data_IF_537436733718
#
_entry.id   IF_537436733718
#
_cell.length_a   1.000
_cell.length_b   1.000
_cell.length_c   1.000
_cell.angle_alpha   90.00
_cell.angle_beta   90.00
_cell.angle_gamma   90.00
#
_symmetry.space_group_name_H-M   'P 1'
#
loop_
_entity.id
_entity.type
_entity.pdbx_description
1 polymer ?
#
# COMPACT_ATOMS: atom_id res chain seq x y z
N UNK A 1 6.37 -0.93 -11.14
CA UNK A 1 7.49 -0.26 -10.02
C UNK A 1 7.71 -1.21 -9.23
N UNK A 2 6.38 -1.93 -8.30
CA UNK A 2 6.90 -3.20 -7.30
C UNK A 2 7.56 -4.15 -7.50
N UNK A 3 7.40 -4.39 -8.82
CA UNK A 3 8.19 -5.59 -9.71
C UNK A 3 9.59 -5.47 -9.30
N UNK A 4 10.56 -4.01 -9.06
CA UNK A 4 11.87 -3.55 -9.39
C UNK A 4 11.82 -3.93 -7.67
N UNK A 5 11.58 -3.32 -7.01
CA UNK A 5 11.39 -3.25 -5.02
C UNK A 5 11.50 -5.22 -5.41
N UNK A 6 10.91 -5.86 -5.50
CA UNK A 6 10.78 -6.99 -5.54
C UNK A 6 12.12 -8.10 -5.84
N UNK A 7 12.53 -7.56 -6.65
CA UNK A 7 13.47 -7.89 -7.68
C UNK A 7 14.71 -7.61 -6.82
N UNK A 8 15.11 -6.15 -6.23
CA UNK A 8 15.91 -5.60 -5.43
C UNK A 8 16.24 -6.42 -3.98
N UNK A 9 14.95 -6.88 -3.30
CA UNK A 9 15.34 -7.61 -2.17
C UNK A 9 14.55 -8.78 -2.12
N UNK A 10 15.26 -9.63 -2.96
CA UNK A 10 15.34 -11.14 -3.78
C UNK A 10 16.34 -11.64 -3.02
N UNK A 11 15.93 -13.17 -2.02
CA UNK A 11 17.12 -13.53 -1.82
C UNK A 11 17.45 -14.85 -2.83
N UNK A 12 18.55 -15.19 -3.53
CA UNK A 12 18.96 -16.10 -4.13
C UNK A 12 19.66 -17.19 -3.96
N UNK A 13 20.07 -17.16 -2.43
CA UNK A 13 20.50 -18.43 -1.68
C UNK A 13 19.30 -19.82 -1.70
N UNK A 14 18.27 -19.27 -1.86
CA UNK A 14 17.35 -20.49 -1.92
C UNK A 14 17.16 -20.68 -3.79
N UNK A 15 17.72 -21.02 -4.65
CA UNK A 15 17.47 -20.45 -5.64
C UNK A 15 17.61 -21.66 -6.11
N UNK A 16 16.78 -22.66 -6.58
CA UNK A 16 16.86 -24.04 -6.75
C UNK A 16 17.40 -24.05 -8.48
N UNK A 17 19.18 -24.61 -8.73
CA UNK A 17 19.68 -24.53 -9.52
C UNK A 17 19.37 -26.05 -10.33
N UNK A 18 17.77 -26.08 -11.59
CA UNK A 18 17.74 -27.01 -12.19
C UNK A 18 17.64 -26.86 -13.66
N UNK A 19 18.30 -27.92 -14.30
CA UNK A 19 18.82 -27.98 -15.96
C UNK A 19 17.87 -29.12 -16.25
N UNK A 20 17.47 -28.64 -17.35
CA UNK A 20 16.26 -29.64 -18.10
C UNK A 20 17.73 -30.33 -19.08
N UNK A 21 17.79 -31.31 -19.19
CA UNK A 21 18.54 -32.29 -19.60
C UNK A 21 18.18 -33.47 -20.77
N UNK A 22 18.62 -34.01 -21.55
CA UNK A 22 18.28 -35.46 -22.49
C UNK A 22 19.03 -36.68 -21.79
N UNK A 23 18.76 -37.68 -21.92
CA UNK A 23 18.97 -38.97 -21.27
C UNK A 23 20.45 -39.00 -20.77
N UNK A 24 21.48 -38.81 -22.33
CA UNK A 24 22.50 -38.84 -22.06
C UNK A 24 23.61 -37.36 -21.43
N UNK A 25 23.05 -36.33 -21.20
CA UNK A 25 23.38 -35.07 -20.22
C UNK A 25 23.44 -35.63 -18.96
N UNK A 26 21.99 -35.92 -18.56
CA UNK A 26 21.41 -36.36 -17.12
C UNK A 26 22.91 -37.64 -16.87
N UNK A 27 22.69 -38.51 -17.58
CA UNK A 27 24.06 -39.57 -17.11
C UNK A 27 25.20 -38.51 -16.48
N UNK A 28 25.88 -37.64 -17.34
CA UNK A 28 27.34 -37.18 -17.33
C UNK A 28 26.82 -35.91 -16.67
N UNK A 29 25.86 -35.31 -16.14
CA UNK A 29 25.73 -34.74 -14.87
C UNK A 29 25.27 -35.39 -13.35
N UNK A 30 24.97 -36.32 -13.06
CA UNK A 30 25.20 -37.43 -12.28
C UNK A 30 26.20 -37.37 -11.64
N UNK A 31 27.45 -37.55 -12.75
CA UNK A 31 28.89 -37.38 -12.70
C UNK A 31 28.99 -36.05 -11.91
N UNK A 32 28.50 -35.08 -11.40
CA UNK A 32 28.74 -33.89 -11.08
C UNK A 32 28.90 -33.97 -9.40
N UNK A 33 30.01 -33.00 -8.97
CA UNK A 33 30.17 -33.50 -7.31
C UNK A 33 28.74 -32.34 -6.88
N UNK A 34 28.35 -31.42 -7.30
CA UNK A 34 26.73 -30.78 -7.32
C UNK A 34 25.61 -31.48 -7.05
N UNK A 35 25.62 -32.84 -8.00
CA UNK A 35 24.34 -33.21 -7.97
C UNK A 35 23.65 -34.08 -6.58
N UNK A 36 22.61 -33.47 -6.90
CA UNK A 36 21.29 -33.33 -5.91
C UNK A 36 20.27 -34.35 -5.64
N UNK A 37 19.40 -34.10 -7.12
CA UNK A 37 18.75 -34.87 -7.42
C UNK A 37 18.10 -34.84 -8.63
N UNK A 38 17.55 -35.98 -9.75
CA UNK A 38 16.99 -35.75 -10.58
C UNK A 38 14.97 -36.03 -10.80
N UNK A 39 14.85 -35.67 -11.80
CA UNK A 39 13.43 -35.96 -11.78
C UNK A 39 12.86 -36.44 -13.41
N UNK A 40 12.52 -37.23 -13.90
CA UNK A 40 11.84 -37.46 -15.56
C UNK A 40 10.71 -36.88 -15.30
N UNK A 41 10.62 -35.81 -16.63
CA UNK A 41 9.54 -34.74 -16.86
C UNK A 41 9.15 -35.30 -18.17
N UNK A 42 9.37 -35.88 -19.29
CA UNK A 42 8.89 -36.55 -20.41
C UNK A 42 10.07 -37.57 -20.73
N UNK A 43 9.56 -38.30 -21.86
CA UNK A 43 9.93 -39.30 -22.55
C UNK A 43 11.89 -39.35 -22.82
N UNK A 44 11.79 -38.45 -23.09
CA UNK A 44 13.27 -38.01 -22.95
C UNK A 44 14.14 -36.72 -22.40
N UNK A 45 13.18 -36.29 -21.37
CA UNK A 45 13.99 -34.68 -20.89
C UNK A 45 13.78 -35.08 -19.49
N UNK A 46 14.86 -35.06 -18.52
CA UNK A 46 14.75 -34.97 -17.28
C UNK A 46 15.07 -33.51 -16.47
N UNK A 47 15.11 -33.30 -15.19
CA UNK A 47 14.89 -32.09 -14.55
C UNK A 47 16.21 -32.46 -13.63
N UNK A 48 17.02 -31.98 -13.95
CA UNK A 48 18.21 -32.14 -12.75
C UNK A 48 18.94 -31.19 -11.64
N UNK A 49 18.65 -31.53 -10.62
CA UNK A 49 18.79 -30.32 -9.81
C UNK A 49 20.71 -30.50 -9.06
N UNK A 50 21.04 -29.09 -8.72
CA UNK A 50 22.48 -29.23 -8.28
C UNK A 50 21.71 -28.83 -6.72
N UNK A 51 23.02 -28.96 -5.89
CA UNK A 51 23.18 -28.49 -4.70
C UNK A 51 23.83 -27.16 -4.92
N UNK A 52 23.22 -26.02 -4.17
CA UNK A 52 23.77 -24.95 -4.48
C UNK A 52 25.26 -24.65 -3.54
N UNK A 53 26.31 -24.39 -4.14
CA UNK A 53 27.54 -24.17 -3.41
C UNK A 53 28.02 -22.61 -3.48
N UNK A 54 27.21 -21.70 -4.05
CA UNK A 54 27.55 -19.94 -4.13
C UNK A 54 26.41 -19.70 -4.84
N UNK A 55 26.08 -18.11 -4.44
CA UNK A 55 25.13 -17.22 -4.65
C UNK A 55 25.34 -16.16 -4.81
N UNK A 56 25.05 -15.21 -5.13
CA UNK A 56 25.45 -13.94 -5.30
C UNK A 56 24.45 -12.99 -5.35
N UNK A 57 24.72 -11.89 -4.24
CA UNK A 57 24.11 -10.84 -4.21
C UNK A 57 24.75 -9.43 -5.15
N UNK A 58 23.65 -9.35 -6.21
CA UNK A 58 24.34 -8.92 -6.88
C UNK A 58 22.84 -7.23 -6.84
N UNK A 59 21.99 -7.58 -6.36
CA UNK A 59 20.91 -7.02 -5.88
C UNK A 59 21.44 -5.83 -4.64
N UNK A 60 20.70 -3.99 -5.38
CA UNK A 60 21.03 -3.70 -4.20
C UNK A 60 19.65 -3.61 -3.18
N UNK A 61 20.00 -4.56 -2.15
CA UNK A 61 19.17 -4.93 -1.43
C UNK A 61 19.35 -4.15 0.25
N UNK A 62 20.39 -2.91 0.41
CA UNK A 62 19.81 -1.66 0.69
C UNK A 62 19.17 -0.36 0.38
N UNK A 63 18.96 -0.45 -1.16
CA UNK A 63 17.33 0.13 -1.96
C UNK A 63 16.25 -0.51 -0.85
N UNK A 64 16.17 -1.71 -1.60
CA UNK A 64 14.68 -1.89 -0.76
C UNK A 64 14.31 -2.36 0.72
N UNK A 65 15.58 -2.14 1.64
CA UNK A 65 15.28 -1.92 2.98
C UNK A 65 14.84 -0.58 2.82
N UNK A 66 15.39 0.15 2.20
CA UNK A 66 15.07 1.84 2.53
C UNK A 66 13.73 2.13 2.31
N UNK A 67 13.72 1.57 0.87
CA UNK A 67 11.85 1.89 0.73
C UNK A 67 11.11 1.31 1.65
N UNK A 68 11.11 0.06 1.86
CA UNK A 68 10.36 -0.38 3.00
C UNK A 68 10.26 0.51 4.49
N UNK A 69 11.52 0.94 4.73
CA UNK A 69 11.55 1.45 5.99
C UNK A 69 10.89 3.28 5.77
N UNK A 70 11.30 3.81 4.32
CA UNK A 70 9.72 4.57 3.90
C UNK A 70 8.61 5.02 4.16
N UNK A 71 8.35 3.86 3.41
CA UNK A 71 7.21 3.30 3.35
C UNK A 71 6.53 3.21 4.91
N UNK A 72 6.88 2.21 6.05
CA UNK A 72 6.84 2.56 7.30
C UNK A 72 6.52 3.26 7.76
N UNK A 73 7.40 4.86 7.90
CA UNK A 73 7.81 5.85 8.00
C UNK A 73 6.44 6.76 8.06
N UNK A 74 6.61 6.74 6.21
CA UNK A 74 5.24 7.74 6.00
C UNK A 74 3.59 7.03 6.18
N UNK A 75 3.33 5.95 6.36
CA UNK A 75 2.33 5.66 6.69
C UNK A 75 2.12 5.67 8.70
N UNK A 76 3.42 5.39 9.77
CA UNK A 76 3.49 5.57 11.01
C UNK A 76 3.24 7.22 11.48
N UNK A 77 3.87 8.38 10.10
CA UNK A 77 3.61 9.65 10.28
C UNK A 77 2.72 10.05 9.99
N UNK A 78 1.76 9.71 8.73
CA UNK A 78 0.02 9.92 8.80
C UNK A 78 -0.55 8.98 10.06
N UNK A 79 -0.53 8.03 10.17
CA UNK A 79 -1.37 8.01 11.36
C UNK A 79 -1.52 8.40 12.71
N UNK A 80 0.12 8.56 13.33
CA UNK A 80 0.25 9.48 14.61
C UNK A 80 0.66 10.92 14.88
N UNK A 81 1.05 11.33 13.45
CA UNK A 81 1.29 12.71 13.51
C UNK A 81 -0.14 13.65 12.87
N UNK A 82 -0.48 13.04 11.88
CA UNK A 82 -1.49 13.73 10.91
C UNK A 82 -2.97 12.89 11.69
N UNK A 83 -3.45 11.67 11.67
CA UNK A 83 -4.90 11.26 12.08
C UNK A 83 -5.26 11.16 13.58
N UNK A 84 -4.14 11.10 13.87
CA UNK A 84 -4.49 10.43 15.59
C UNK A 84 -4.85 11.93 16.17
N UNK A 85 -4.21 13.45 16.25
CA UNK A 85 -4.07 14.32 16.75
C UNK A 85 -5.50 14.77 15.92
N UNK A 86 -6.01 14.56 14.45
CA UNK A 86 -7.25 15.27 13.90
C UNK A 86 -8.45 14.93 14.39
N UNK A 87 -8.58 13.26 14.68
CA UNK A 87 -9.75 13.14 15.03
C UNK A 87 -10.20 12.01 16.58
N UNK A 88 -11.12 12.09 17.29
CA UNK A 88 -11.54 11.68 18.32
C UNK A 88 -11.19 10.47 18.47
N UNK A 89 -10.31 9.75 18.78
CA UNK A 89 -10.08 8.22 18.91
C UNK A 89 -10.82 7.58 20.13
N UNK A 90 -12.14 8.40 20.75
CA UNK A 90 -12.81 7.51 21.16
C UNK A 90 -13.89 7.41 20.32
N UNK A 91 -14.08 8.02 18.92
CA UNK A 91 -14.72 7.61 18.17
C UNK A 91 -14.17 7.01 17.20
N UNK A 92 -12.97 6.32 16.77
CA UNK A 92 -12.14 5.92 15.71
C UNK A 92 -11.40 5.05 16.32
N UNK A 93 -11.93 3.53 15.34
CA UNK A 93 -11.32 2.28 16.03
C UNK A 93 -10.23 1.94 14.79
N UNK A 94 -8.41 1.74 15.10
CA UNK A 94 -7.88 0.80 13.83
C UNK A 94 -8.44 -0.39 13.94
N UNK A 95 -9.13 -1.28 12.77
CA UNK A 95 -9.31 -2.65 13.02
C UNK A 95 -8.01 -3.19 12.14
N UNK A 96 -7.76 -2.79 11.14
CA UNK A 96 -6.73 -3.24 10.81
C UNK A 96 -5.32 -2.36 10.14
N UNK A 97 -4.10 -2.55 9.49
CA UNK A 97 -3.42 -2.28 9.19
C UNK A 97 -2.72 -2.92 7.92
N UNK A 98 -2.64 -2.69 6.78
CA UNK A 98 -1.84 -3.65 5.76
C UNK A 98 -0.84 -2.27 5.12
N UNK A 99 0.24 -2.53 4.82
CA UNK A 99 1.57 -1.49 4.16
C UNK A 99 1.12 -0.16 3.59
N UNK A 100 -0.17 -0.29 2.45
CA UNK A 100 -0.38 1.20 2.00
C UNK A 100 -1.93 1.76 2.50
N UNK A 101 -2.36 0.99 3.26
CA UNK A 101 -3.69 1.21 3.78
C UNK A 101 -4.53 0.40 5.15
N UNK A 102 -5.40 1.40 5.74
CA UNK A 102 -6.07 1.13 7.36
C UNK A 102 -7.60 0.79 6.92
N UNK A 103 -7.87 0.22 8.32
CA UNK A 103 -9.37 0.18 7.99
C UNK A 103 -9.62 0.53 9.37
N UNK A 104 -10.71 1.60 8.88
CA UNK A 104 -11.26 1.97 10.46
C UNK A 104 -12.72 1.93 10.97
N UNK A 105 -13.19 1.85 11.95
CA UNK A 105 -14.60 1.56 12.64
C UNK A 105 -14.70 3.23 13.06
N UNK A 106 -15.65 4.09 12.42
CA UNK A 106 -16.03 5.04 12.93
C UNK A 106 -17.47 5.40 13.11
N UNK A 107 -17.02 5.85 14.71
CA UNK A 107 -18.46 6.21 14.96
C UNK A 107 -19.64 7.39 14.66
N UNK A 108 -20.41 7.13 13.61
CA UNK A 108 -21.14 8.18 12.67
C UNK A 108 -22.03 8.85 14.07
N UNK A 109 -22.61 10.11 13.42
CA UNK A 109 -23.59 10.58 13.95
C UNK A 109 -25.02 9.79 13.31
N UNK A 110 -25.60 9.23 14.06
CA UNK A 110 -27.07 8.38 13.98
C UNK A 110 -28.00 9.32 13.31
N UNK A 111 -28.16 10.57 12.93
CA UNK A 111 -28.76 11.64 12.14
C UNK A 111 -28.11 11.63 10.96
N UNK A 112 -26.78 11.00 10.67
CA UNK A 112 -26.33 11.72 9.46
C UNK A 112 -25.98 10.17 8.41
N UNK A 113 -26.09 10.20 7.08
CA UNK A 113 -25.63 9.22 6.86
C UNK A 113 -24.18 8.99 6.65
N UNK A 114 -23.63 7.68 5.53
CA UNK A 114 -22.18 7.32 5.50
C UNK A 114 -21.80 8.72 4.48
N UNK A 115 -22.26 9.34 4.32
CA UNK A 115 -21.62 10.70 3.44
C UNK A 115 -21.17 11.35 4.03
N UNK A 116 -20.91 11.66 5.20
CA UNK A 116 -20.58 12.15 6.35
C UNK A 116 -18.66 12.00 6.58
N UNK A 117 -18.47 11.15 6.11
CA UNK A 117 -16.84 10.53 6.17
C UNK A 117 -16.29 11.04 7.80
N UNK A 118 -15.19 11.84 8.02
CA UNK A 118 -14.87 12.00 8.99
C UNK A 118 -15.45 13.52 10.25
N UNK A 119 -16.15 13.88 9.02
CA UNK A 119 -16.70 15.41 9.73
C UNK A 119 -17.23 15.79 10.71
N UNK A 120 -17.53 14.74 11.41
CA UNK A 120 -18.26 14.20 13.00
C UNK A 120 -17.12 14.08 13.66
N UNK A 121 -16.32 13.77 13.34
CA UNK A 121 -14.90 12.86 14.18
C UNK A 121 -14.18 13.73 14.19
N UNK A 122 -13.98 14.88 13.64
CA UNK A 122 -12.84 15.94 13.44
C UNK A 122 -13.09 16.37 14.98
N UNK A 123 -11.80 16.39 15.34
CA UNK A 123 -11.65 17.15 17.07
C UNK A 123 -11.03 18.60 16.36
N UNK A 124 -9.77 18.45 15.94
CA UNK A 124 -9.34 19.62 15.46
C UNK A 124 -8.85 19.98 14.23
N UNK A 125 -10.29 20.64 14.12
CA UNK A 125 -10.71 21.56 12.59
C UNK A 125 -9.45 22.12 12.08
N UNK A 126 -9.19 23.34 12.80
CA UNK A 126 -7.66 24.11 12.62
C UNK A 126 -6.97 23.26 12.32
N UNK A 127 -6.14 22.16 12.96
CA UNK A 127 -4.83 21.42 12.71
C UNK A 127 -4.81 20.85 11.15
N UNK A 128 -6.82 19.85 11.18
CA UNK A 128 -6.65 19.56 9.80
C UNK A 128 -6.98 20.52 8.62
N UNK A 129 -7.11 21.68 8.98
CA UNK A 129 -6.97 22.54 7.29
C UNK A 129 -5.26 22.65 7.20
N UNK A 130 -5.01 23.03 8.24
CA UNK A 130 -3.08 23.42 8.12
C UNK A 130 -2.55 22.20 7.88
N UNK A 131 -2.39 20.99 7.99
CA UNK A 131 -1.27 20.22 7.44
C UNK A 131 -2.13 19.23 6.58
N UNK A 132 -3.24 19.17 6.04
CA UNK A 132 -4.19 18.78 5.24
C UNK A 132 -3.17 17.94 3.91
N UNK A 133 -2.88 19.53 3.38
CA UNK A 133 -2.03 19.39 2.15
C UNK A 133 -0.67 19.25 2.34
N UNK A 134 -0.06 18.03 3.47
CA UNK A 134 1.10 17.74 3.97
C UNK A 134 1.10 16.46 3.43
N UNK A 135 -0.46 16.00 3.30
CA UNK A 135 -0.49 14.30 3.14
C UNK A 135 -1.78 14.29 2.35
N UNK A 136 -2.13 15.24 1.44
CA UNK A 136 -2.94 14.74 0.60
C UNK A 136 -2.55 15.97 -0.66
N UNK A 137 -2.56 15.43 -1.95
CA UNK A 137 -2.21 16.36 -3.39
C UNK A 137 -2.71 17.95 -3.22
N UNK A 138 -2.27 18.61 -3.69
CA UNK A 138 -2.57 20.20 -3.56
C UNK A 138 -3.52 20.48 -4.97
N UNK A 139 -4.77 20.97 -5.18
CA UNK A 139 -4.95 21.17 -6.76
C UNK A 139 -4.03 22.45 -7.35
N UNK A 140 -4.23 22.56 -8.85
CA UNK A 140 -3.10 22.69 -9.62
C UNK A 140 -3.19 24.76 -8.72
N UNK A 141 -5.00 25.15 -8.85
CA UNK A 141 -4.58 26.76 -7.93
C UNK A 141 -4.14 27.42 -7.06
N UNK A 142 -4.01 25.80 -5.87
CA UNK A 142 -3.41 26.29 -4.81
C UNK A 142 -1.50 26.38 -4.88
N UNK A 143 -0.95 25.69 -5.67
CA UNK A 143 0.15 25.54 -6.07
C UNK A 143 0.17 26.77 -6.51
N UNK A 144 -0.14 27.34 -7.28
CA UNK A 144 -0.03 28.14 -8.36
C UNK A 144 -0.20 29.94 -7.65
N UNK A 145 -1.17 29.87 -6.51
CA UNK A 145 -1.63 30.89 -5.46
C UNK A 145 0.04 30.95 -4.74
N UNK A 146 0.17 29.72 -3.82
CA UNK A 146 1.03 29.64 -3.63
C UNK A 146 3.04 30.24 -3.59
N UNK A 147 2.98 29.69 -5.51
CA UNK A 147 4.25 30.47 -5.98
C UNK A 147 4.13 31.28 -6.31
N UNK A 148 3.16 32.28 -6.55
CA UNK A 148 3.05 33.44 -7.70
C UNK A 148 3.59 34.58 -6.96
N UNK A 149 4.83 34.42 -6.51
CA UNK A 149 5.80 35.71 -6.03
C UNK A 149 6.98 35.16 -7.10
N UNK A 150 7.24 33.76 -7.14
CA UNK A 150 8.39 33.03 -7.95
C UNK A 150 7.64 33.02 -9.39
N UNK A 151 6.38 33.14 -9.61
CA UNK A 151 5.79 33.10 -11.08
C UNK A 151 5.92 33.96 -11.56
N UNK A 152 5.77 35.67 -10.83
CA UNK A 152 6.06 36.52 -11.13
C UNK A 152 7.46 37.08 -11.87
N UNK A 153 8.09 36.53 -10.87
CA UNK A 153 9.53 37.22 -11.53
C UNK A 153 10.07 36.21 -12.93
N UNK A 154 8.87 35.24 -13.54
CA UNK A 154 9.43 34.73 -14.76
C UNK A 154 8.66 35.44 -15.87
N UNK A 155 9.31 36.04 -16.58
CA UNK A 155 8.77 36.99 -17.55
C UNK A 155 7.81 36.00 -19.28
N UNK A 156 8.61 35.12 -19.30
CA UNK A 156 8.78 34.09 -20.74
C UNK A 156 7.39 33.09 -19.98
N UNK A 157 6.30 33.44 -20.91
CA UNK A 157 5.18 32.32 -20.54
C UNK A 157 5.66 31.00 -20.76
N UNK A 158 6.36 30.19 -21.18
CA UNK A 158 6.56 29.03 -21.42
C UNK A 158 7.67 28.22 -20.56
N UNK A 159 8.70 29.00 -20.05
CA UNK A 159 9.10 29.14 -18.82
C UNK A 159 8.01 28.89 -17.30
N UNK A 160 7.24 30.04 -17.37
CA UNK A 160 6.21 29.97 -16.25
C UNK A 160 5.46 28.60 -16.35
N UNK A 161 4.88 27.89 -17.53
CA UNK A 161 4.64 26.53 -17.73
C UNK A 161 5.11 25.38 -17.51
N UNK A 162 6.55 25.68 -17.38
CA UNK A 162 7.52 24.38 -17.05
C UNK A 162 7.54 23.90 -15.49
N UNK A 163 7.77 25.60 -14.97
CA UNK A 163 7.90 25.72 -13.98
C UNK A 163 6.92 25.17 -13.03
N UNK A 164 5.41 25.24 -13.86
CA UNK A 164 4.39 25.04 -12.54
C UNK A 164 4.21 23.61 -12.84
N UNK A 165 4.68 22.66 -13.96
CA UNK A 165 4.38 21.81 -14.09
C UNK A 165 5.81 20.93 -13.07
N UNK A 166 6.38 21.39 -12.91
CA UNK A 166 7.47 21.26 -12.30
C UNK A 166 7.64 20.77 -10.61
N UNK A 167 6.43 21.90 -10.32
CA UNK A 167 5.93 22.02 -8.90
C UNK A 167 5.01 21.07 -8.76
N UNK A 168 4.07 21.18 -10.01
CA UNK A 168 2.93 20.30 -9.66
C UNK A 168 3.69 18.42 -9.63
N UNK A 169 4.53 18.11 -9.80
CA UNK A 169 5.40 16.62 -10.22
C UNK A 169 5.97 16.90 -8.43
N UNK A 170 6.71 18.03 -8.03
CA UNK A 170 7.51 17.96 -6.73
C UNK A 170 6.49 17.18 -5.47
N UNK A 171 4.76 17.74 -6.35
CA UNK A 171 3.70 18.11 -5.02
C UNK A 171 3.08 16.99 -5.34
N UNK A 172 3.44 15.79 -6.48
CA UNK A 172 2.54 14.72 -6.70
C UNK A 172 2.79 13.46 -5.42
N UNK A 173 1.79 13.05 -4.53
CA UNK A 173 1.58 12.35 -3.85
C UNK A 173 0.94 11.15 -4.34
N UNK A 174 1.17 10.06 -3.72
CA UNK A 174 0.30 8.65 -3.90
C UNK A 174 -1.35 9.65 -3.34
N UNK A 175 -2.55 9.53 -4.03
CA UNK A 175 -3.89 9.74 -3.29
C UNK A 175 -4.27 8.99 -2.86
N UNK A 176 -4.42 8.79 -1.51
CA UNK A 176 -4.54 8.31 -0.39
C UNK A 176 -6.10 8.20 -0.52
N UNK A 177 -7.12 7.14 -1.19
CA UNK A 177 -8.37 7.33 -1.26
C UNK A 177 -9.17 6.65 -0.14
N UNK A 178 -10.36 7.01 0.06
CA UNK A 178 -11.24 6.87 1.81
C UNK A 178 -12.34 6.04 0.75
N UNK A 179 -12.57 4.57 1.21
CA UNK A 179 -13.53 3.93 0.50
C UNK A 179 -14.42 3.48 1.82
N UNK A 180 -15.98 3.98 1.95
CA UNK A 180 -16.81 3.10 2.88
C UNK A 180 -16.98 1.92 2.31
N UNK A 181 -17.02 0.71 3.17
CA UNK A 181 -17.32 -0.22 2.63
C UNK A 181 -18.33 -1.03 3.55
N UNK A 182 -18.82 -0.56 4.69
CA UNK A 182 -20.10 -0.74 5.40
C UNK A 182 -20.62 0.09 6.58
N UNK A 183 -22.31 -0.20 6.60
CA UNK A 183 -22.48 0.89 7.89
C UNK A 183 -23.70 0.09 8.67
N UNK A 184 -23.89 0.20 9.59
CA UNK A 184 -25.25 -0.52 10.44
C UNK A 184 -25.14 0.06 11.63
N UNK A 185 -26.29 0.24 12.60
CA UNK A 185 -26.86 0.30 13.53
C UNK A 185 -25.69 0.46 14.81
N UNK A 186 -25.10 -1.42 14.35
CA UNK A 186 -24.22 -1.80 15.72
C UNK A 186 -22.79 -2.35 14.73
N UNK A 187 -21.88 -1.89 14.79
CA UNK A 187 -20.75 -2.70 14.35
C UNK A 187 -19.88 -3.18 15.17
N UNK A 188 -19.33 -4.80 15.29
CA UNK A 188 -18.69 -5.11 16.46
C UNK A 188 -17.61 -6.11 15.00
N UNK A 189 -16.24 -5.11 14.94
CA UNK A 189 -14.78 -5.73 14.33
C UNK A 189 -13.82 -6.40 15.26
N UNK A 190 -14.44 -7.56 14.73
CA UNK A 190 -12.76 -8.63 15.91
C UNK A 190 -11.71 -8.37 15.10
N UNK A 191 -11.52 -8.36 13.65
CA UNK A 191 -10.49 -8.54 12.44
C UNK A 191 -10.79 -8.25 11.35
N UNK A 192 -9.81 -8.13 10.29
CA UNK A 192 -10.03 -7.73 9.50
C UNK A 192 -10.73 -8.32 8.22
N UNK A 193 -12.02 -8.61 7.50
CA UNK A 193 -12.89 -9.04 7.14
C UNK A 193 -13.61 -10.10 8.41
N UNK A 194 -13.34 -9.71 9.48
CA UNK A 194 -14.64 -10.66 10.29
C UNK A 194 -14.72 -9.70 11.75
N UNK A 195 -16.01 -9.17 10.78
CA UNK A 195 -17.08 -8.35 11.27
C UNK A 195 -18.81 -8.91 11.46
N UNK A 196 -19.54 -8.44 12.84
CA UNK A 196 -20.44 -8.63 12.89
C UNK A 196 -21.44 -7.00 12.82
N UNK A 197 -21.99 -7.24 11.69
CA UNK A 197 -22.75 -6.00 11.96
C UNK A 197 -24.88 -6.29 11.86
N UNK A 198 -25.26 -5.23 12.42
CA UNK A 198 -26.74 -5.26 12.63
C UNK A 198 -27.16 -3.70 11.03
N UNK A 199 -27.20 -4.12 9.99
CA UNK A 199 -28.05 -3.01 8.79
C UNK A 199 -28.85 -2.56 8.91
N UNK A 200 -29.71 -1.75 9.30
CA UNK A 200 -30.88 -1.11 9.28
C UNK A 200 -30.44 -1.01 8.00
N UNK A 201 -31.62 -1.35 6.97
CA UNK A 201 -32.10 -0.69 5.55
C UNK A 201 -33.31 0.70 5.77
N UNK A 202 -33.46 0.91 4.90
CA UNK A 202 -34.68 2.42 4.90
C UNK A 202 -35.90 1.76 5.45
N UNK A 203 -36.61 2.08 6.61
CA UNK A 203 -37.59 1.52 7.56
C UNK A 203 -38.45 0.60 7.16
N UNK A 204 -38.36 -0.29 5.62
CA UNK A 204 -39.78 -0.73 4.98
C UNK A 204 -39.02 -2.28 5.27
N UNK A 205 -37.54 -2.57 5.31
CA UNK A 205 -37.22 -4.19 4.98
C UNK A 205 -36.97 -4.42 6.43
N UNK A 206 -36.81 -5.77 6.44
CA UNK A 206 -35.79 -5.94 7.96
C UNK A 206 -34.79 -6.08 8.68
N UNK A 207 -34.19 -6.08 9.55
CA UNK A 207 -33.43 -6.19 10.48
C UNK A 207 -32.43 -7.26 9.42
N UNK A 208 -31.73 -7.03 9.17
CA UNK A 208 -30.57 -8.05 8.83
C UNK A 208 -29.16 -7.87 9.46
N UNK A 209 -28.81 -9.11 9.99
CA UNK A 209 -27.39 -9.30 10.65
C UNK A 209 -26.50 -9.91 9.58
N UNK A 210 -25.42 -8.84 9.87
CA UNK A 210 -24.33 -10.07 8.43
C UNK A 210 -23.59 -10.08 9.10
N UNK A 211 -22.82 -11.24 9.36
CA UNK A 211 -21.76 -11.92 9.64
C UNK A 211 -20.95 -12.03 8.48
N UNK A 212 -19.74 -12.11 8.25
CA UNK A 212 -18.49 -12.05 7.40
C UNK A 212 -16.95 -12.28 7.89
N UNK A 213 -16.69 -13.47 7.34
CA UNK A 213 -14.94 -14.29 7.87
C UNK A 213 -15.26 -15.07 8.63
N UNK A 214 -16.64 -16.01 8.30
CA UNK A 214 -16.22 -17.66 9.47
C UNK A 214 -15.82 -18.40 8.09
#
# INVERSE_FOLDING_TARGET
MNSSYGSDGMNQEHFSDIKLCDIHETFRKHLNGRFKSNRKFGDSIYAVEFEQQKFNCKTCLQVAFTELESDKYWFMNFYYNFLTPMVDMNRVHLIYCDTDSMMLAVAEDPKQNYKQGFSTVIKDKQFYDQNFYMFFPKPKQVITNESQLILDQIEQLEERKLKIKELQIQNEKKPLGVAYEHCGSILIALSPKNYWLRQEFDKKDPVVIKLKGM
#
